data_IF_287825861867
#
_entry.id   IF_287825861867
#
_cell.length_a   1.000
_cell.length_b   1.000
_cell.length_c   1.000
_cell.angle_alpha   90.00
_cell.angle_beta   90.00
_cell.angle_gamma   90.00
#
_symmetry.space_group_name_H-M   'P 1'
#
loop_
_entity.id
_entity.type
_entity.pdbx_description
1 polymer ?
#
# COMPACT_ATOMS: atom_id res chain seq x y z
N UNK A 1 -57.56 35.76 -9.10
CA UNK A 1 -56.40 36.26 -10.37
C UNK A 1 -55.76 37.22 -9.83
N UNK A 2 -54.22 36.57 -8.79
CA UNK A 2 -52.82 37.42 -9.73
C UNK A 2 -52.11 35.87 -9.53
N UNK A 3 -51.40 35.51 -10.34
CA UNK A 3 -50.05 34.67 -10.72
C UNK A 3 -49.25 35.96 -11.03
N UNK A 4 -47.83 35.24 -10.14
CA UNK A 4 -46.43 36.04 -10.09
C UNK A 4 -45.24 34.42 -9.78
N UNK A 5 -45.18 34.04 -10.81
CA UNK A 5 -44.27 33.05 -10.87
C UNK A 5 -43.15 34.08 -11.58
N UNK A 6 -42.00 34.23 -10.88
CA UNK A 6 -40.35 34.43 -11.53
C UNK A 6 -39.48 34.77 -10.05
N UNK A 7 -38.39 33.82 -10.26
CA UNK A 7 -37.10 34.12 -9.28
C UNK A 7 -35.97 33.07 -8.62
N UNK A 8 -35.67 32.36 -9.61
CA UNK A 8 -34.19 31.64 -9.24
C UNK A 8 -33.41 32.32 -8.14
N UNK A 9 -33.49 31.77 -6.85
CA UNK A 9 -31.50 32.17 -5.95
C UNK A 9 -32.04 31.01 -5.70
N UNK A 10 -31.24 29.99 -6.99
CA UNK A 10 -29.92 29.21 -6.18
C UNK A 10 -28.62 30.21 -5.93
N UNK A 11 -28.33 29.72 -4.25
CA UNK A 11 -26.99 29.76 -4.03
C UNK A 11 -26.93 29.70 -2.48
N UNK A 12 -26.61 28.32 -2.18
CA UNK A 12 -25.36 28.08 -0.78
C UNK A 12 -25.83 26.82 -0.63
N UNK A 13 -25.58 25.69 -1.84
CA UNK A 13 -24.67 24.68 -1.88
C UNK A 13 -23.68 25.07 -1.78
N UNK A 14 -23.11 24.52 -0.92
CA UNK A 14 -21.50 24.06 -0.70
C UNK A 14 -20.61 24.39 -0.15
N UNK A 15 -20.24 25.44 0.75
CA UNK A 15 -19.45 25.38 1.73
C UNK A 15 -19.62 25.05 3.36
N UNK A 16 -20.65 24.68 3.63
CA UNK A 16 -20.14 23.76 5.15
C UNK A 16 -20.97 22.32 5.00
N UNK A 17 -20.95 21.74 3.75
CA UNK A 17 -20.58 20.62 4.14
C UNK A 17 -19.53 19.77 4.66
N UNK A 18 -18.21 19.98 3.90
CA UNK A 18 -17.14 19.39 4.50
C UNK A 18 -16.91 19.44 6.44
N UNK A 19 -17.24 20.43 6.94
CA UNK A 19 -17.45 20.40 8.56
C UNK A 19 -18.38 19.18 9.55
N UNK A 20 -19.46 19.40 8.57
CA UNK A 20 -20.47 18.99 9.30
C UNK A 20 -20.53 17.26 9.19
N UNK A 21 -19.78 16.60 8.23
CA UNK A 21 -19.25 15.44 7.39
C UNK A 21 -18.15 14.75 8.65
N UNK A 22 -17.19 15.98 8.62
CA UNK A 22 -15.93 15.26 9.41
C UNK A 22 -16.25 15.35 11.12
N UNK A 23 -17.76 16.11 11.22
CA UNK A 23 -18.32 16.22 12.97
C UNK A 23 -18.95 14.83 13.04
N UNK A 24 -19.78 14.55 12.12
CA UNK A 24 -20.93 13.37 11.94
C UNK A 24 -19.91 11.55 11.77
N UNK A 25 -18.67 12.03 11.34
CA UNK A 25 -17.54 10.72 11.25
C UNK A 25 -17.17 10.88 12.75
N UNK A 26 -16.41 11.76 13.11
CA UNK A 26 -15.80 11.24 14.42
C UNK A 26 -16.76 10.96 15.38
N UNK A 27 -18.19 11.27 15.73
CA UNK A 27 -19.49 11.44 16.42
C UNK A 27 -19.65 9.33 16.28
N UNK A 28 -19.93 9.16 15.13
CA UNK A 28 -19.96 7.54 14.84
C UNK A 28 -18.76 6.75 15.56
N UNK A 29 -17.79 7.21 14.81
CA UNK A 29 -16.24 6.28 15.11
C UNK A 29 -16.10 6.14 16.88
N UNK A 30 -16.95 7.41 17.62
CA UNK A 30 -16.53 7.56 19.19
C UNK A 30 -17.76 6.83 19.66
N UNK A 31 -19.01 6.81 19.36
CA UNK A 31 -20.08 5.63 19.33
C UNK A 31 -19.96 4.27 19.32
N UNK A 32 -19.42 3.68 18.12
CA UNK A 32 -19.05 2.23 17.55
C UNK A 32 -17.38 2.00 18.89
N UNK A 33 -16.90 2.81 18.95
CA UNK A 33 -15.83 2.42 20.14
C UNK A 33 -16.35 2.20 20.89
N UNK A 34 -17.47 2.87 21.89
CA UNK A 34 -18.15 2.91 22.91
C UNK A 34 -19.09 1.52 23.43
N UNK A 35 -19.70 0.68 22.05
CA UNK A 35 -20.78 -0.43 21.93
C UNK A 35 -20.02 -1.31 21.23
N UNK A 36 -19.50 -1.51 20.25
CA UNK A 36 -18.63 -2.40 19.88
C UNK A 36 -17.27 -2.43 19.32
N UNK A 37 -16.58 -2.34 20.55
CA UNK A 37 -15.01 -2.02 20.30
C UNK A 37 -14.43 -2.96 19.55
N UNK A 38 -14.85 -4.52 19.50
CA UNK A 38 -13.62 -5.86 19.06
C UNK A 38 -14.07 -5.21 17.52
N UNK A 39 -15.61 -4.76 16.91
CA UNK A 39 -16.09 -4.63 15.88
C UNK A 39 -14.95 -3.45 15.34
N UNK A 40 -15.16 -2.46 15.92
CA UNK A 40 -14.35 -1.31 15.46
C UNK A 40 -13.00 -1.30 14.79
N UNK A 41 -12.41 -2.00 16.43
CA UNK A 41 -10.84 -2.87 16.12
C UNK A 41 -10.27 -3.50 15.05
N UNK A 42 -11.25 -4.75 14.75
CA UNK A 42 -11.10 -5.55 13.48
C UNK A 42 -11.15 -4.70 12.13
N UNK A 43 -12.09 -3.76 12.15
CA UNK A 43 -11.99 -3.31 10.67
C UNK A 43 -10.98 -2.56 10.45
N UNK A 44 -10.44 -1.55 11.96
CA UNK A 44 -9.31 -0.43 11.96
C UNK A 44 -8.03 -1.57 11.04
N UNK A 45 -8.08 -2.89 11.57
CA UNK A 45 -6.24 -3.67 11.54
C UNK A 45 -6.97 -3.93 9.88
N UNK A 46 -7.96 -4.61 9.79
CA UNK A 46 -8.33 -5.07 8.38
C UNK A 46 -8.24 -3.71 7.15
N UNK A 47 -8.48 -2.76 7.32
CA UNK A 47 -7.91 -1.41 6.72
C UNK A 47 -6.58 -1.76 6.87
N UNK A 48 -6.45 -0.99 7.81
CA UNK A 48 -4.69 -0.78 7.78
C UNK A 48 -3.54 -1.71 7.08
N UNK A 49 -4.03 -3.37 7.68
CA UNK A 49 -3.35 -4.48 7.16
C UNK A 49 -3.46 -4.47 5.55
N UNK A 50 -4.64 -3.78 4.66
CA UNK A 50 -4.47 -3.90 3.32
C UNK A 50 -3.95 -2.50 2.80
N UNK A 51 -3.99 -1.25 3.37
CA UNK A 51 -2.92 -0.20 2.85
C UNK A 51 -1.24 -0.47 3.19
N UNK A 52 -0.89 -0.82 4.29
CA UNK A 52 0.26 -0.72 5.01
C UNK A 52 1.46 -1.65 3.99
N UNK A 53 1.05 -2.87 3.17
CA UNK A 53 1.90 -2.80 2.38
C UNK A 53 2.26 -2.33 1.09
N UNK A 54 1.17 -1.07 0.49
CA UNK A 54 1.62 -0.64 -0.36
C UNK A 54 2.46 1.32 -0.24
N UNK A 55 2.26 1.25 1.16
CA UNK A 55 2.65 2.54 1.56
C UNK A 55 3.90 1.96 1.47
N UNK A 56 4.40 0.91 2.89
CA UNK A 56 5.53 0.40 3.35
C UNK A 56 6.72 0.72 1.93
N UNK A 57 7.90 1.33 2.07
CA UNK A 57 9.61 0.72 1.26
C UNK A 57 9.78 -0.87 1.65
N UNK A 58 9.55 -1.02 2.78
CA UNK A 58 10.15 -2.64 2.95
C UNK A 58 9.27 -3.42 2.58
N UNK A 59 8.13 -3.59 2.34
CA UNK A 59 7.92 -4.79 1.10
C UNK A 59 8.17 -5.23 -0.04
N UNK A 60 9.43 -4.57 -0.64
CA UNK A 60 10.27 -4.49 -1.75
C UNK A 60 11.36 -5.65 -0.90
N UNK A 61 11.63 -5.68 -0.12
CA UNK A 61 12.68 -6.78 0.32
C UNK A 61 12.21 -7.55 0.86
N UNK A 62 11.07 -8.06 1.19
CA UNK A 62 10.53 -9.27 1.35
C UNK A 62 10.14 -10.03 0.43
N UNK A 63 9.61 -9.60 -0.58
CA UNK A 63 10.14 -10.08 -2.51
C UNK A 63 11.78 -10.36 -2.68
N UNK A 64 12.29 -9.74 -2.64
CA UNK A 64 13.44 -9.49 -2.69
C UNK A 64 14.33 -11.08 -2.44
N UNK A 65 14.04 -11.29 -1.28
CA UNK A 65 14.52 -11.91 0.16
C UNK A 65 13.72 -13.52 -0.61
N UNK A 66 12.66 -13.17 -0.98
CA UNK A 66 12.05 -14.93 -1.14
C UNK A 66 12.29 -15.34 -2.69
N UNK A 67 13.01 -14.49 -3.39
CA UNK A 67 13.50 -14.61 -4.76
C UNK A 67 15.49 -14.67 -4.08
N UNK A 68 15.69 -14.44 -3.80
CA UNK A 68 17.42 -14.64 -3.25
C UNK A 68 17.51 -16.15 -2.41
N UNK A 69 16.47 -16.93 -2.13
CA UNK A 69 16.65 -17.63 -1.55
C UNK A 69 16.80 -19.48 -2.53
N UNK A 70 17.76 -20.05 -2.94
CA UNK A 70 17.71 -21.25 -3.84
C UNK A 70 17.18 -22.25 -3.16
N UNK A 71 15.74 -22.58 -3.73
CA UNK A 71 15.17 -23.87 -3.33
C UNK A 71 15.99 -25.01 -4.29
N UNK A 72 15.98 -24.79 -5.17
CA UNK A 72 16.74 -25.75 -6.31
C UNK A 72 18.00 -25.38 -6.78
N UNK A 73 18.84 -26.39 -6.92
CA UNK A 73 20.40 -26.09 -7.63
C UNK A 73 20.15 -25.08 -8.89
N UNK A 74 20.87 -24.42 -8.59
CA UNK A 74 21.15 -23.72 -9.96
C UNK A 74 21.99 -23.89 -10.84
N UNK A 75 21.89 -24.44 -12.03
CA UNK A 75 21.87 -25.43 -12.80
C UNK A 75 23.15 -24.28 -13.74
N UNK A 76 24.26 -24.42 -13.81
CA UNK A 76 25.06 -23.53 -14.57
C UNK A 76 24.95 -23.66 -16.32
N UNK A 77 24.96 -22.08 -16.91
CA UNK A 77 24.98 -21.97 -18.49
C UNK A 77 26.11 -22.98 -18.89
N UNK A 78 25.49 -23.62 -20.15
CA UNK A 78 26.66 -23.60 -21.05
C UNK A 78 27.21 -22.30 -22.32
N UNK A 79 28.61 -22.35 -21.72
CA UNK A 79 29.15 -20.64 -22.12
C UNK A 79 29.15 -20.74 -23.64
N UNK A 80 28.80 -19.95 -24.86
CA UNK A 80 29.09 -19.67 -26.06
C UNK A 80 29.85 -18.28 -26.23
N UNK A 81 30.80 -18.04 -25.46
CA UNK A 81 31.48 -16.98 -25.35
C UNK A 81 30.99 -15.69 -25.31
N UNK A 82 29.87 -15.28 -25.26
CA UNK A 82 29.17 -14.05 -25.20
C UNK A 82 28.32 -13.71 -24.37
N UNK A 83 28.44 -14.19 -23.06
CA UNK A 83 27.88 -13.95 -22.21
C UNK A 83 28.08 -12.72 -20.32
N UNK A 84 28.40 -11.61 -21.06
CA UNK A 84 29.12 -10.93 -20.26
C UNK A 84 28.57 -10.50 -18.94
N UNK A 85 27.26 -10.84 -18.61
CA UNK A 85 26.46 -10.74 -17.23
C UNK A 85 26.69 -12.36 -16.51
N UNK A 86 26.95 -13.10 -17.01
CA UNK A 86 26.79 -14.45 -16.58
C UNK A 86 28.11 -14.90 -15.69
N UNK A 87 28.29 -15.02 -14.23
CA UNK A 87 29.39 -14.90 -13.86
C UNK A 87 30.29 -16.82 -13.80
N UNK A 88 31.76 -16.38 -14.20
CA UNK A 88 31.97 -17.83 -14.20
C UNK A 88 32.58 -18.35 -12.96
N UNK A 89 32.35 -18.07 -11.69
CA UNK A 89 32.80 -18.14 -10.69
C UNK A 89 32.02 -17.78 -9.63
N UNK A 90 31.24 -17.78 -8.33
CA UNK A 90 30.58 -17.73 -7.74
C UNK A 90 31.18 -16.17 -7.12
N UNK A 91 32.54 -16.33 -6.64
CA UNK A 91 32.98 -15.04 -6.44
C UNK A 91 33.39 -13.82 -7.21
N UNK A 92 32.73 -13.68 -8.35
CA UNK A 92 32.69 -13.13 -9.46
C UNK A 92 31.99 -11.96 -8.93
N UNK A 93 32.49 -10.85 -9.44
CA UNK A 93 31.75 -9.33 -9.53
C UNK A 93 30.24 -9.42 -10.37
N UNK A 94 30.05 -9.92 -10.94
CA UNK A 94 29.15 -9.68 -11.96
C UNK A 94 27.64 -10.81 -11.49
N UNK A 95 27.53 -11.53 -10.73
CA UNK A 95 27.12 -12.41 -10.12
C UNK A 95 25.91 -11.03 -9.26
N UNK A 96 24.97 -11.97 -8.62
CA UNK A 96 23.44 -11.01 -8.14
C UNK A 96 24.25 -11.11 -6.64
N UNK A 97 25.04 -10.01 -6.09
CA UNK A 97 25.04 -9.95 -4.60
C UNK A 97 24.38 -9.47 -3.55
N UNK A 98 24.31 -10.40 -2.53
CA UNK A 98 23.28 -9.89 -1.13
C UNK A 98 23.61 -8.97 -0.30
N UNK A 99 24.97 -7.82 -0.34
CA UNK A 99 25.20 -6.99 0.69
C UNK A 99 24.04 -6.24 1.27
N UNK A 100 23.23 -5.63 0.16
CA UNK A 100 21.48 -5.14 0.47
C UNK A 100 20.97 -6.10 2.19
N UNK A 101 21.23 -7.52 1.87
CA UNK A 101 20.54 -7.97 2.73
C UNK A 101 21.19 -8.32 4.03
N UNK A 102 22.54 -8.17 3.78
CA UNK A 102 23.58 -8.36 5.12
C UNK A 102 23.47 -7.04 5.92
N UNK A 103 23.08 -5.89 5.18
CA UNK A 103 23.11 -4.57 5.48
C UNK A 103 21.85 -3.76 5.76
N UNK A 104 20.86 -4.90 5.92
CA UNK A 104 19.12 -4.46 6.07
C UNK A 104 19.37 -4.32 7.23
#
# INVERSE_FOLDING_TARGET
>A
MRVQLTGLNYNSHQATSTKSNMAGIGSFLRNAWNKEPVVTVACGIGLLSLIMPLVSPYTKYSAMINKATPYNYPVPVRDNGNMPDVPAHPCDPQGTNLDWLKNL
#
